data_IF_703335984762
#
_entry.id   IF_703335984762
#
_cell.length_a   1.000
_cell.length_b   1.000
_cell.length_c   1.000
_cell.angle_alpha   90.00
_cell.angle_beta   90.00
_cell.angle_gamma   90.00
#
_symmetry.space_group_name_H-M   'P 1'
#
loop_
_entity.id
_entity.type
_entity.pdbx_description
1 polymer ?
2 non-polymer ?
3 non-polymer ?
4 non-polymer ?
5 water ?
#
# COMPACT_ATOMS: atom_id res chain seq x y z
N UNK A 1 -18.36 -5.32 19.63
CA UNK A 1 -19.40 -4.38 19.10
C UNK A 1 -18.80 -3.51 17.98
N UNK A 2 -19.47 -3.47 16.84
CA UNK A 2 -19.00 -2.69 15.70
C UNK A 2 -19.49 -1.25 15.68
N UNK A 3 -20.80 -1.06 15.83
CA UNK A 3 -21.36 0.28 15.83
C UNK A 3 -20.78 1.05 17.01
N UNK A 4 -20.31 0.32 18.02
CA UNK A 4 -19.72 0.95 19.19
C UNK A 4 -18.35 1.49 18.78
N UNK A 5 -17.63 0.72 17.99
CA UNK A 5 -16.33 1.14 17.50
C UNK A 5 -16.52 2.37 16.61
N UNK A 6 -17.57 2.35 15.80
CA UNK A 6 -17.87 3.46 14.91
C UNK A 6 -18.21 4.71 15.72
N UNK A 7 -18.98 4.52 16.78
CA UNK A 7 -19.37 5.62 17.65
C UNK A 7 -18.12 6.26 18.23
N UNK A 8 -17.20 5.44 18.72
CA UNK A 8 -15.96 5.92 19.31
C UNK A 8 -15.06 6.63 18.30
N UNK A 9 -14.91 6.06 17.12
CA UNK A 9 -14.06 6.67 16.10
C UNK A 9 -14.65 8.00 15.64
N UNK A 10 -15.95 8.00 15.34
CA UNK A 10 -16.62 9.21 14.87
C UNK A 10 -16.60 10.36 15.86
N UNK A 11 -16.61 10.04 17.16
CA UNK A 11 -16.61 11.06 18.21
C UNK A 11 -15.21 11.49 18.63
N UNK A 12 -14.21 10.71 18.26
CA UNK A 12 -12.84 11.02 18.64
C UNK A 12 -12.29 12.22 17.90
N UNK A 13 -11.38 12.94 18.55
CA UNK A 13 -10.76 14.10 17.95
C UNK A 13 -9.60 13.56 17.12
N UNK A 14 -9.36 14.16 15.94
CA UNK A 14 -8.29 13.71 15.05
C UNK A 14 -7.02 14.56 15.19
N UNK A 15 -6.01 14.02 15.87
CA UNK A 15 -4.76 14.79 16.03
C UNK A 15 -4.08 15.12 14.70
N UNK A 16 -3.24 16.16 14.72
CA UNK A 16 -2.52 16.61 13.54
C UNK A 16 -1.60 15.57 12.94
N UNK A 17 -1.21 15.79 11.69
CA UNK A 17 -0.31 14.91 10.97
C UNK A 17 1.02 14.83 11.71
N UNK A 18 1.49 15.98 12.18
CA UNK A 18 2.75 16.07 12.91
C UNK A 18 2.69 15.22 14.17
N UNK A 19 1.60 15.35 14.92
CA UNK A 19 1.43 14.58 16.15
C UNK A 19 1.41 13.08 15.89
N UNK A 20 0.80 12.68 14.77
CA UNK A 20 0.69 11.27 14.40
C UNK A 20 1.92 10.68 13.72
N UNK A 21 2.87 11.54 13.35
CA UNK A 21 4.11 11.12 12.71
C UNK A 21 3.90 10.48 11.33
N UNK A 22 2.72 10.65 10.75
CA UNK A 22 2.44 10.02 9.45
C UNK A 22 3.16 10.62 8.24
N UNK A 23 3.89 11.71 8.45
CA UNK A 23 4.63 12.32 7.35
C UNK A 23 6.05 11.72 7.27
N UNK A 24 6.44 11.00 8.30
CA UNK A 24 7.77 10.37 8.37
C UNK A 24 7.85 9.05 7.59
N UNK A 25 8.86 8.93 6.72
CA UNK A 25 9.03 7.69 5.98
C UNK A 25 9.37 6.56 6.96
N UNK A 26 9.93 6.92 8.11
CA UNK A 26 10.31 5.94 9.13
C UNK A 26 9.16 5.49 10.01
N UNK A 27 7.95 5.97 9.72
CA UNK A 27 6.75 5.64 10.49
C UNK A 27 6.61 4.16 10.82
N UNK A 28 6.13 3.89 12.03
CA UNK A 28 5.88 2.53 12.51
C UNK A 28 4.55 2.52 13.22
N UNK A 29 3.84 1.39 13.19
CA UNK A 29 2.52 1.28 13.81
C UNK A 29 2.45 0.34 15.01
N UNK A 30 3.56 -0.28 15.36
CA UNK A 30 3.58 -1.24 16.47
C UNK A 30 2.96 -0.75 17.78
N UNK A 31 3.16 0.53 18.11
CA UNK A 31 2.62 1.08 19.35
C UNK A 31 1.19 1.59 19.25
N UNK A 32 0.59 1.48 18.07
CA UNK A 32 -0.77 1.97 17.84
C UNK A 32 -1.89 0.93 17.93
N UNK A 33 -3.04 1.37 18.42
CA UNK A 33 -4.22 0.51 18.54
C UNK A 33 -4.97 0.65 17.21
N UNK A 34 -5.96 -0.21 16.97
CA UNK A 34 -6.70 -0.11 15.72
C UNK A 34 -7.34 1.28 15.63
N UNK A 35 -7.94 1.74 16.72
CA UNK A 35 -8.57 3.05 16.73
C UNK A 35 -7.60 4.13 16.28
N UNK A 36 -6.38 4.07 16.78
CA UNK A 36 -5.36 5.06 16.41
C UNK A 36 -4.99 5.00 14.93
N UNK A 37 -4.97 3.81 14.35
CA UNK A 37 -4.63 3.70 12.92
C UNK A 37 -5.76 4.32 12.10
N UNK A 38 -6.99 4.13 12.56
CA UNK A 38 -8.16 4.69 11.89
C UNK A 38 -8.10 6.23 11.93
N UNK A 39 -7.68 6.77 13.06
CA UNK A 39 -7.54 8.23 13.17
C UNK A 39 -6.45 8.73 12.24
N UNK A 40 -5.38 7.96 12.10
CA UNK A 40 -4.29 8.32 11.20
C UNK A 40 -4.79 8.32 9.76
N UNK A 41 -5.65 7.34 9.44
CA UNK A 41 -6.20 7.23 8.08
C UNK A 41 -7.10 8.43 7.78
N UNK A 42 -7.87 8.88 8.77
CA UNK A 42 -8.72 10.04 8.58
C UNK A 42 -7.83 11.26 8.31
N UNK A 43 -6.74 11.37 9.07
CA UNK A 43 -5.83 12.50 8.91
C UNK A 43 -5.23 12.53 7.52
N UNK A 44 -4.95 11.35 6.96
CA UNK A 44 -4.39 11.25 5.63
C UNK A 44 -5.39 11.85 4.62
N UNK A 45 -6.64 11.41 4.68
CA UNK A 45 -7.68 11.92 3.78
C UNK A 45 -7.87 13.42 3.97
N UNK A 46 -7.86 13.84 5.22
CA UNK A 46 -8.05 15.25 5.56
C UNK A 46 -6.94 16.15 5.04
N UNK A 47 -5.70 15.81 5.36
CA UNK A 47 -4.57 16.63 4.93
C UNK A 47 -4.30 16.62 3.44
N UNK A 48 -4.76 15.58 2.75
CA UNK A 48 -4.59 15.52 1.30
C UNK A 48 -5.78 16.26 0.66
N UNK A 49 -6.56 16.92 1.50
CA UNK A 49 -7.72 17.70 1.07
C UNK A 49 -8.83 16.91 0.39
N UNK A 50 -8.83 15.59 0.57
CA UNK A 50 -9.83 14.73 -0.05
C UNK A 50 -11.19 14.89 0.61
N UNK A 51 -11.20 15.12 1.92
CA UNK A 51 -12.45 15.30 2.64
C UNK A 51 -13.14 16.58 2.17
N UNK A 52 -12.36 17.62 1.92
CA UNK A 52 -12.89 18.91 1.46
C UNK A 52 -13.24 18.88 -0.02
N UNK A 53 -12.27 18.54 -0.85
CA UNK A 53 -12.46 18.53 -2.30
C UNK A 53 -13.55 17.60 -2.81
N UNK A 54 -13.92 16.59 -2.03
CA UNK A 54 -14.95 15.66 -2.47
C UNK A 54 -16.10 15.53 -1.49
N UNK A 55 -16.21 16.55 -0.64
CA UNK A 55 -17.26 16.64 0.37
C UNK A 55 -17.65 15.33 1.03
N UNK A 56 -16.69 14.67 1.67
CA UNK A 56 -16.99 13.42 2.35
C UNK A 56 -17.60 13.71 3.71
N UNK A 57 -18.64 12.98 4.07
CA UNK A 57 -19.25 13.18 5.38
C UNK A 57 -18.41 12.38 6.38
N UNK A 58 -18.16 12.98 7.55
CA UNK A 58 -17.34 12.34 8.56
C UNK A 58 -17.73 10.92 8.90
N UNK A 59 -19.01 10.71 9.20
CA UNK A 59 -19.47 9.38 9.58
C UNK A 59 -19.31 8.36 8.46
N UNK A 60 -19.42 8.80 7.21
CA UNK A 60 -19.27 7.90 6.06
C UNK A 60 -17.81 7.46 5.92
N UNK A 61 -16.89 8.41 6.00
CA UNK A 61 -15.48 8.11 5.91
C UNK A 61 -15.06 7.16 7.03
N UNK A 62 -15.58 7.41 8.23
CA UNK A 62 -15.28 6.57 9.40
C UNK A 62 -15.77 5.14 9.20
N UNK A 63 -17.01 5.02 8.75
CA UNK A 63 -17.62 3.72 8.50
C UNK A 63 -16.81 2.99 7.44
N UNK A 64 -16.45 3.69 6.36
CA UNK A 64 -15.68 3.11 5.27
C UNK A 64 -14.33 2.57 5.77
N UNK A 65 -13.61 3.38 6.54
CA UNK A 65 -12.33 2.98 7.08
C UNK A 65 -12.50 1.71 7.91
N UNK A 66 -13.54 1.68 8.74
CA UNK A 66 -13.78 0.50 9.58
C UNK A 66 -14.17 -0.73 8.78
N UNK A 67 -14.89 -0.55 7.67
CA UNK A 67 -15.28 -1.70 6.83
C UNK A 67 -13.99 -2.22 6.18
N UNK A 68 -13.15 -1.31 5.71
CA UNK A 68 -11.90 -1.72 5.07
C UNK A 68 -11.08 -2.54 6.09
N UNK A 69 -10.85 -1.97 7.26
CA UNK A 69 -10.09 -2.66 8.30
C UNK A 69 -10.69 -4.04 8.60
N UNK A 70 -12.00 -4.08 8.77
CA UNK A 70 -12.70 -5.32 9.08
C UNK A 70 -12.52 -6.41 8.01
N UNK A 71 -12.25 -5.99 6.77
CA UNK A 71 -12.11 -6.97 5.71
C UNK A 71 -10.71 -7.52 5.43
N UNK A 72 -9.80 -7.31 6.37
CA UNK A 72 -8.46 -7.88 6.28
C UNK A 72 -8.54 -8.94 7.38
N UNK A 73 -7.75 -10.00 7.28
CA UNK A 73 -7.77 -11.06 8.28
C UNK A 73 -6.56 -10.93 9.21
N UNK A 74 -6.83 -10.63 10.47
CA UNK A 74 -5.76 -10.46 11.44
C UNK A 74 -4.97 -11.72 11.73
N UNK A 75 -5.53 -12.88 11.40
CA UNK A 75 -4.84 -14.14 11.63
C UNK A 75 -3.70 -14.31 10.62
N UNK A 76 -3.72 -13.54 9.54
CA UNK A 76 -2.67 -13.61 8.54
C UNK A 76 -1.49 -12.74 9.00
N UNK A 77 -0.34 -13.37 9.19
CA UNK A 77 0.87 -12.70 9.70
C UNK A 77 1.28 -11.37 9.07
N UNK A 78 1.36 -11.31 7.75
CA UNK A 78 1.77 -10.06 7.11
C UNK A 78 0.69 -9.35 6.31
N UNK A 79 0.02 -10.07 5.42
CA UNK A 79 -1.03 -9.44 4.62
C UNK A 79 -2.28 -9.22 5.46
N UNK A 80 -2.26 -8.14 6.23
CA UNK A 80 -3.38 -7.79 7.10
C UNK A 80 -3.60 -6.28 7.08
N UNK A 81 -4.51 -5.80 7.91
CA UNK A 81 -4.81 -4.37 7.96
C UNK A 81 -3.58 -3.48 8.19
N UNK A 82 -2.72 -3.88 9.13
CA UNK A 82 -1.54 -3.06 9.41
C UNK A 82 -0.65 -2.88 8.18
N UNK A 83 -0.55 -3.90 7.35
CA UNK A 83 0.24 -3.79 6.13
C UNK A 83 -0.42 -2.75 5.21
N UNK A 84 -1.73 -2.86 5.05
CA UNK A 84 -2.47 -1.94 4.19
C UNK A 84 -2.36 -0.52 4.72
N UNK A 85 -2.54 -0.37 6.02
CA UNK A 85 -2.44 0.93 6.68
C UNK A 85 -1.04 1.50 6.44
N UNK A 86 -0.01 0.68 6.64
CA UNK A 86 1.36 1.12 6.42
C UNK A 86 1.61 1.51 4.96
N UNK A 87 1.02 0.77 4.03
CA UNK A 87 1.18 1.07 2.60
C UNK A 87 0.60 2.45 2.30
N UNK A 88 -0.54 2.75 2.90
CA UNK A 88 -1.19 4.04 2.70
C UNK A 88 -0.38 5.16 3.37
N UNK A 89 0.15 4.89 4.55
CA UNK A 89 0.95 5.89 5.24
C UNK A 89 2.15 6.25 4.36
N UNK A 90 2.80 5.23 3.78
CA UNK A 90 3.94 5.49 2.92
C UNK A 90 3.49 6.31 1.71
N UNK A 91 2.29 6.05 1.19
CA UNK A 91 1.79 6.81 0.05
C UNK A 91 1.66 8.27 0.48
N UNK A 92 1.10 8.48 1.66
CA UNK A 92 0.91 9.81 2.21
C UNK A 92 2.26 10.51 2.35
N UNK A 93 3.23 9.81 2.92
CA UNK A 93 4.58 10.36 3.11
C UNK A 93 5.24 10.67 1.77
N UNK A 94 5.05 9.79 0.79
CA UNK A 94 5.65 10.02 -0.51
C UNK A 94 5.02 11.25 -1.18
N UNK A 95 3.72 11.46 -0.92
CA UNK A 95 3.00 12.60 -1.47
C UNK A 95 3.42 13.90 -0.77
N UNK A 96 3.50 13.86 0.55
CA UNK A 96 3.90 15.02 1.34
C UNK A 96 5.42 15.18 1.37
N UNK A 97 6.05 14.52 2.32
CA UNK A 97 7.50 14.59 2.47
C UNK A 97 8.21 14.34 1.13
N UNK A 98 7.73 13.38 0.36
CA UNK A 98 8.34 13.08 -0.92
C UNK A 98 7.97 14.05 -2.04
N UNK A 99 7.11 15.02 -1.72
CA UNK A 99 6.67 16.04 -2.67
C UNK A 99 6.12 15.53 -4.00
N UNK A 100 5.53 14.33 -3.99
CA UNK A 100 4.96 13.76 -5.20
C UNK A 100 3.58 14.36 -5.45
N UNK A 101 2.96 14.83 -4.38
CA UNK A 101 1.63 15.42 -4.45
C UNK A 101 1.42 16.42 -5.58
N UNK A 102 2.40 17.30 -5.79
CA UNK A 102 2.31 18.33 -6.83
C UNK A 102 2.34 17.78 -8.25
N UNK A 103 2.80 16.55 -8.41
CA UNK A 103 2.88 15.94 -9.73
C UNK A 103 1.65 15.15 -10.15
N UNK A 104 0.63 15.13 -9.29
CA UNK A 104 -0.58 14.37 -9.58
C UNK A 104 -1.85 15.21 -9.40
N UNK A 105 -2.97 14.71 -9.91
CA UNK A 105 -4.23 15.43 -9.79
C UNK A 105 -4.94 14.96 -8.52
N UNK A 106 -6.00 15.66 -8.14
CA UNK A 106 -6.75 15.29 -6.96
C UNK A 106 -7.39 13.91 -7.10
N UNK A 107 -7.89 13.60 -8.30
CA UNK A 107 -8.52 12.31 -8.52
C UNK A 107 -7.51 11.17 -8.43
N UNK A 108 -6.28 11.43 -8.89
CA UNK A 108 -5.24 10.42 -8.85
C UNK A 108 -4.82 10.17 -7.39
N UNK A 109 -4.72 11.24 -6.62
CA UNK A 109 -4.35 11.15 -5.20
C UNK A 109 -5.43 10.42 -4.42
N UNK A 110 -6.69 10.72 -4.73
CA UNK A 110 -7.83 10.08 -4.09
C UNK A 110 -7.81 8.57 -4.37
N UNK A 111 -7.60 8.23 -5.64
CA UNK A 111 -7.57 6.84 -6.07
C UNK A 111 -6.41 6.06 -5.43
N UNK A 112 -5.23 6.69 -5.41
CA UNK A 112 -4.04 6.06 -4.83
C UNK A 112 -4.22 5.73 -3.36
N UNK A 113 -4.74 6.68 -2.59
CA UNK A 113 -4.93 6.48 -1.16
C UNK A 113 -5.88 5.33 -0.90
N UNK A 114 -7.00 5.32 -1.63
CA UNK A 114 -7.99 4.26 -1.49
C UNK A 114 -7.39 2.92 -1.92
N UNK A 115 -6.66 2.93 -3.03
CA UNK A 115 -6.02 1.71 -3.54
C UNK A 115 -5.01 1.17 -2.51
N UNK A 116 -4.14 2.05 -2.02
CA UNK A 116 -3.14 1.62 -1.03
C UNK A 116 -3.84 0.91 0.12
N UNK A 117 -4.89 1.53 0.67
CA UNK A 117 -5.62 0.95 1.79
C UNK A 117 -6.39 -0.33 1.42
N UNK A 118 -6.81 -0.44 0.16
CA UNK A 118 -7.61 -1.57 -0.29
C UNK A 118 -6.89 -2.67 -1.08
N UNK A 119 -5.65 -2.43 -1.48
CA UNK A 119 -4.95 -3.37 -2.34
C UNK A 119 -4.79 -4.83 -1.93
N UNK A 120 -4.92 -5.18 -0.65
CA UNK A 120 -4.80 -6.58 -0.23
C UNK A 120 -6.03 -7.10 0.50
N UNK A 121 -7.16 -6.44 0.32
CA UNK A 121 -8.39 -6.84 0.98
C UNK A 121 -8.72 -8.33 0.89
N UNK A 122 -9.09 -8.90 2.04
CA UNK A 122 -9.48 -10.29 2.17
C UNK A 122 -8.38 -11.30 1.87
N UNK A 123 -7.13 -10.84 1.88
CA UNK A 123 -5.98 -11.71 1.63
C UNK A 123 -5.97 -12.83 2.68
N UNK A 124 -5.70 -14.06 2.24
CA UNK A 124 -5.68 -15.18 3.18
C UNK A 124 -4.28 -15.73 3.44
N UNK A 125 -3.27 -15.08 2.89
CA UNK A 125 -1.91 -15.54 3.09
C UNK A 125 -1.33 -16.11 1.81
N UNK A 126 -0.06 -15.82 1.54
CA UNK A 126 0.59 -16.30 0.34
C UNK A 126 0.45 -17.81 0.12
N UNK A 127 0.41 -18.57 1.20
CA UNK A 127 0.29 -20.03 1.08
C UNK A 127 -1.15 -20.56 1.08
N UNK A 128 -2.11 -19.66 0.97
CA UNK A 128 -3.50 -20.07 0.95
C UNK A 128 -3.97 -20.05 -0.51
N UNK A 129 -4.59 -21.15 -0.93
CA UNK A 129 -5.08 -21.33 -2.30
C UNK A 129 -6.60 -21.16 -2.42
N UNK A 130 -7.27 -20.92 -1.29
CA UNK A 130 -8.71 -20.78 -1.29
C UNK A 130 -9.29 -19.85 -2.36
N UNK A 131 -9.01 -18.55 -2.24
CA UNK A 131 -9.53 -17.58 -3.20
C UNK A 131 -9.40 -18.00 -4.66
N UNK A 132 -8.24 -18.57 -5.00
CA UNK A 132 -7.98 -18.98 -6.37
C UNK A 132 -8.73 -20.25 -6.77
N UNK A 133 -8.82 -21.22 -5.85
CA UNK A 133 -9.51 -22.47 -6.12
C UNK A 133 -11.03 -22.36 -6.00
N UNK A 134 -11.50 -21.23 -5.48
CA UNK A 134 -12.94 -21.02 -5.33
C UNK A 134 -13.53 -20.45 -6.62
N UNK A 135 -12.66 -20.12 -7.57
CA UNK A 135 -13.10 -19.57 -8.86
C UNK A 135 -13.05 -20.71 -9.89
N UNK A 136 -13.46 -20.40 -11.12
CA UNK A 136 -13.51 -21.35 -12.25
C UNK A 136 -12.23 -22.13 -12.58
N UNK A 137 -11.89 -23.16 -11.78
CA UNK A 137 -10.74 -24.08 -11.85
C UNK A 137 -9.53 -23.54 -12.63
N UNK A 138 -9.54 -23.74 -13.94
CA UNK A 138 -8.46 -23.23 -14.77
C UNK A 138 -8.63 -21.71 -14.83
N UNK A 139 -9.20 -21.18 -13.76
CA UNK A 139 -9.49 -19.76 -13.60
C UNK A 139 -8.21 -18.92 -13.49
N UNK A 140 -7.08 -19.58 -13.26
CA UNK A 140 -5.80 -18.88 -13.13
C UNK A 140 -5.33 -18.17 -14.41
N UNK A 141 -5.52 -18.80 -15.56
CA UNK A 141 -5.04 -18.22 -16.81
C UNK A 141 -5.97 -17.27 -17.56
N UNK A 142 -7.27 -17.38 -17.31
CA UNK A 142 -8.26 -16.51 -17.94
C UNK A 142 -8.12 -15.12 -17.32
N UNK A 143 -8.75 -14.95 -16.15
CA UNK A 143 -8.66 -13.69 -15.42
C UNK A 143 -7.33 -13.72 -14.67
N UNK A 144 -6.26 -13.23 -15.28
CA UNK A 144 -4.94 -13.25 -14.62
C UNK A 144 -4.84 -12.18 -13.53
N UNK A 145 -3.83 -12.31 -12.66
CA UNK A 145 -3.67 -11.40 -11.52
C UNK A 145 -4.95 -11.63 -10.73
N UNK A 146 -5.28 -12.91 -10.59
CA UNK A 146 -6.50 -13.32 -9.91
C UNK A 146 -6.70 -12.73 -8.52
N UNK A 147 -5.66 -12.74 -7.68
CA UNK A 147 -5.77 -12.18 -6.34
C UNK A 147 -6.10 -10.68 -6.39
N UNK A 148 -5.34 -9.94 -7.19
CA UNK A 148 -5.56 -8.50 -7.31
C UNK A 148 -6.97 -8.14 -7.79
N UNK A 149 -7.54 -8.95 -8.69
CA UNK A 149 -8.89 -8.68 -9.18
C UNK A 149 -9.84 -8.87 -8.00
N UNK A 150 -9.55 -9.87 -7.18
CA UNK A 150 -10.37 -10.15 -6.01
C UNK A 150 -10.27 -8.96 -5.05
N UNK A 151 -9.05 -8.49 -4.80
CA UNK A 151 -8.88 -7.36 -3.90
C UNK A 151 -9.68 -6.16 -4.40
N UNK A 152 -9.64 -5.92 -5.70
CA UNK A 152 -10.39 -4.81 -6.27
C UNK A 152 -11.89 -5.01 -6.08
N UNK A 153 -12.38 -6.21 -6.35
CA UNK A 153 -13.80 -6.48 -6.19
C UNK A 153 -14.21 -6.19 -4.76
N UNK A 154 -13.36 -6.56 -3.80
CA UNK A 154 -13.62 -6.31 -2.40
C UNK A 154 -13.68 -4.80 -2.16
N UNK A 155 -12.71 -4.09 -2.72
CA UNK A 155 -12.64 -2.64 -2.60
C UNK A 155 -13.94 -2.01 -3.11
N UNK A 156 -14.35 -2.42 -4.32
CA UNK A 156 -15.56 -1.90 -4.94
C UNK A 156 -16.83 -2.18 -4.13
N UNK A 157 -16.95 -3.39 -3.59
CA UNK A 157 -18.13 -3.74 -2.80
C UNK A 157 -18.23 -2.82 -1.57
N UNK A 158 -17.10 -2.56 -0.93
CA UNK A 158 -17.10 -1.69 0.23
C UNK A 158 -17.49 -0.27 -0.18
N UNK A 159 -16.96 0.19 -1.31
CA UNK A 159 -17.25 1.52 -1.82
C UNK A 159 -18.73 1.72 -2.17
N UNK A 160 -19.43 0.63 -2.42
CA UNK A 160 -20.85 0.69 -2.77
C UNK A 160 -21.78 0.29 -1.63
N UNK A 161 -21.21 -0.12 -0.50
CA UNK A 161 -22.01 -0.53 0.65
C UNK A 161 -22.73 0.68 1.24
N UNK A 162 -23.96 0.49 1.71
CA UNK A 162 -24.70 1.62 2.28
C UNK A 162 -23.95 2.25 3.47
N UNK A 163 -23.94 3.57 3.49
CA UNK A 163 -23.28 4.31 4.55
C UNK A 163 -21.76 4.35 4.45
N UNK A 164 -21.21 3.72 3.41
CA UNK A 164 -19.76 3.67 3.19
C UNK A 164 -19.32 4.35 1.90
N UNK A 165 -20.25 4.98 1.20
CA UNK A 165 -19.92 5.60 -0.08
C UNK A 165 -19.15 6.93 -0.07
N UNK A 166 -17.85 6.84 0.22
CA UNK A 166 -17.02 8.03 0.28
C UNK A 166 -16.82 8.71 -1.06
N UNK A 167 -17.24 8.08 -2.15
CA UNK A 167 -17.12 8.68 -3.47
C UNK A 167 -18.46 9.21 -4.01
N UNK A 168 -19.49 9.23 -3.16
CA UNK A 168 -20.80 9.71 -3.59
C UNK A 168 -20.76 11.17 -4.03
N UNK A 169 -19.76 11.90 -3.56
CA UNK A 169 -19.64 13.31 -3.91
C UNK A 169 -19.14 13.59 -5.31
N UNK A 170 -18.48 12.61 -5.92
CA UNK A 170 -17.96 12.77 -7.27
C UNK A 170 -19.07 12.69 -8.31
N UNK A 171 -18.85 13.30 -9.47
CA UNK A 171 -19.82 13.23 -10.55
C UNK A 171 -19.60 11.87 -11.19
N UNK A 172 -20.55 11.40 -11.99
CA UNK A 172 -20.41 10.11 -12.64
C UNK A 172 -19.12 10.00 -13.44
N UNK A 173 -18.71 11.07 -14.10
CA UNK A 173 -17.48 11.04 -14.88
C UNK A 173 -16.25 10.98 -13.99
N UNK A 174 -16.27 11.74 -12.89
CA UNK A 174 -15.16 11.74 -11.95
C UNK A 174 -15.03 10.34 -11.36
N UNK A 175 -16.18 9.76 -11.06
CA UNK A 175 -16.25 8.42 -10.48
C UNK A 175 -15.66 7.34 -11.37
N UNK A 176 -16.07 7.29 -12.63
CA UNK A 176 -15.55 6.29 -13.54
C UNK A 176 -14.03 6.41 -13.69
N UNK A 177 -13.54 7.64 -13.71
CA UNK A 177 -12.10 7.87 -13.84
C UNK A 177 -11.37 7.39 -12.59
N UNK A 178 -11.91 7.72 -11.42
CA UNK A 178 -11.30 7.30 -10.17
C UNK A 178 -11.30 5.78 -10.06
N UNK A 179 -12.45 5.15 -10.28
CA UNK A 179 -12.53 3.70 -10.23
C UNK A 179 -11.49 3.04 -11.13
N UNK A 180 -11.32 3.59 -12.33
CA UNK A 180 -10.34 3.06 -13.28
C UNK A 180 -8.92 3.15 -12.74
N UNK A 181 -8.58 4.30 -12.16
CA UNK A 181 -7.24 4.49 -11.60
C UNK A 181 -7.06 3.56 -10.41
N UNK A 182 -8.11 3.40 -9.60
CA UNK A 182 -8.04 2.52 -8.43
C UNK A 182 -7.81 1.08 -8.85
N UNK A 183 -8.53 0.66 -9.89
CA UNK A 183 -8.40 -0.70 -10.39
C UNK A 183 -7.00 -0.96 -10.91
N UNK A 184 -6.47 -0.04 -11.73
CA UNK A 184 -5.13 -0.19 -12.27
C UNK A 184 -4.11 -0.17 -11.12
N UNK A 185 -4.35 0.71 -10.16
CA UNK A 185 -3.45 0.83 -9.02
C UNK A 185 -3.36 -0.49 -8.26
N UNK A 186 -4.50 -1.12 -8.01
CA UNK A 186 -4.52 -2.38 -7.30
C UNK A 186 -3.94 -3.51 -8.14
N UNK A 187 -4.25 -3.56 -9.44
CA UNK A 187 -3.70 -4.61 -10.29
C UNK A 187 -2.19 -4.48 -10.32
N UNK A 188 -1.70 -3.25 -10.27
CA UNK A 188 -0.26 -2.99 -10.28
C UNK A 188 0.47 -3.63 -9.11
N UNK A 189 -0.23 -3.89 -8.02
CA UNK A 189 0.42 -4.50 -6.86
C UNK A 189 0.75 -5.97 -7.08
N UNK A 190 0.42 -6.48 -8.27
CA UNK A 190 0.74 -7.85 -8.64
C UNK A 190 2.21 -7.76 -9.06
N UNK A 191 3.11 -8.33 -8.27
CA UNK A 191 4.53 -8.25 -8.61
C UNK A 191 4.84 -8.75 -10.02
N UNK A 192 4.02 -9.68 -10.52
CA UNK A 192 4.23 -10.19 -11.87
C UNK A 192 4.10 -9.02 -12.85
N UNK A 193 3.16 -8.12 -12.59
CA UNK A 193 2.98 -6.98 -13.47
C UNK A 193 4.09 -5.96 -13.27
N UNK A 194 4.58 -5.83 -12.05
CA UNK A 194 5.66 -4.90 -11.76
C UNK A 194 6.91 -5.30 -12.55
N UNK A 195 7.27 -6.58 -12.46
CA UNK A 195 8.45 -7.09 -13.16
C UNK A 195 8.31 -6.98 -14.68
N UNK A 196 7.07 -7.04 -15.15
CA UNK A 196 6.79 -6.96 -16.57
C UNK A 196 6.91 -5.54 -17.12
N UNK A 197 6.52 -4.55 -16.33
CA UNK A 197 6.56 -3.15 -16.79
C UNK A 197 7.68 -2.28 -16.25
N UNK A 198 8.39 -2.72 -15.22
CA UNK A 198 9.46 -1.92 -14.64
C UNK A 198 10.57 -1.59 -15.65
N UNK A 199 10.85 -2.54 -16.53
CA UNK A 199 11.89 -2.34 -17.53
C UNK A 199 11.67 -1.06 -18.33
N UNK A 200 10.43 -0.82 -18.75
CA UNK A 200 10.10 0.37 -19.52
C UNK A 200 10.34 1.64 -18.72
N UNK A 201 9.94 1.59 -17.44
CA UNK A 201 10.11 2.73 -16.52
C UNK A 201 11.59 3.04 -16.34
N UNK A 202 12.39 2.00 -16.14
CA UNK A 202 13.82 2.15 -15.95
C UNK A 202 14.45 2.65 -17.25
N UNK A 203 14.03 2.06 -18.37
CA UNK A 203 14.54 2.43 -19.68
C UNK A 203 14.27 3.91 -19.97
N UNK A 204 13.05 4.36 -19.67
CA UNK A 204 12.66 5.75 -19.90
C UNK A 204 13.48 6.71 -19.05
N UNK A 205 13.95 6.24 -17.91
CA UNK A 205 14.73 7.10 -17.03
C UNK A 205 16.20 7.20 -17.45
N UNK A 206 16.75 6.11 -17.96
CA UNK A 206 18.15 6.11 -18.40
C UNK A 206 18.31 7.18 -19.48
N UNK A 207 17.52 7.03 -20.54
CA UNK A 207 17.53 7.93 -21.69
C UNK A 207 16.97 9.31 -21.40
N UNK A 208 16.59 9.56 -20.15
CA UNK A 208 16.03 10.86 -19.76
C UNK A 208 14.84 11.23 -20.63
N UNK A 209 13.93 10.28 -20.84
CA UNK A 209 12.75 10.53 -21.66
C UNK A 209 11.46 10.46 -20.84
N UNK A 210 11.60 10.35 -19.53
CA UNK A 210 10.42 10.26 -18.66
C UNK A 210 9.63 11.57 -18.70
N UNK A 211 8.34 11.46 -18.94
CA UNK A 211 7.44 12.61 -19.03
C UNK A 211 6.09 12.27 -18.40
N UNK A 212 5.79 12.89 -17.26
CA UNK A 212 4.54 12.64 -16.57
C UNK A 212 3.36 13.32 -17.23
N UNK A 213 3.64 14.15 -18.22
CA UNK A 213 2.57 14.87 -18.91
C UNK A 213 1.76 13.96 -19.84
N UNK A 214 2.39 12.91 -20.35
CA UNK A 214 1.66 11.99 -21.22
C UNK A 214 1.05 10.87 -20.39
N UNK A 215 -0.24 10.57 -20.62
CA UNK A 215 -0.99 9.53 -19.91
C UNK A 215 -0.34 8.16 -19.76
N UNK A 216 0.34 7.69 -20.80
CA UNK A 216 0.98 6.38 -20.71
C UNK A 216 1.98 6.28 -19.57
N UNK A 217 2.89 7.25 -19.52
CA UNK A 217 3.92 7.26 -18.49
C UNK A 217 3.37 7.62 -17.11
N UNK A 218 2.30 8.41 -17.07
CA UNK A 218 1.72 8.75 -15.79
C UNK A 218 1.15 7.48 -15.17
N UNK A 219 0.44 6.70 -15.99
CA UNK A 219 -0.14 5.45 -15.52
C UNK A 219 0.97 4.50 -15.08
N UNK A 220 2.06 4.47 -15.84
CA UNK A 220 3.18 3.60 -15.52
C UNK A 220 3.80 4.04 -14.21
N UNK A 221 3.85 5.35 -13.97
CA UNK A 221 4.41 5.87 -12.73
C UNK A 221 3.55 5.49 -11.55
N UNK A 222 2.24 5.69 -11.67
CA UNK A 222 1.31 5.34 -10.59
C UNK A 222 1.48 3.88 -10.21
N UNK A 223 1.71 3.03 -11.20
CA UNK A 223 1.89 1.60 -10.96
C UNK A 223 3.20 1.37 -10.19
N UNK A 224 4.24 2.08 -10.60
CA UNK A 224 5.55 1.95 -9.95
C UNK A 224 5.48 2.47 -8.51
N UNK A 225 4.76 3.57 -8.32
CA UNK A 225 4.60 4.19 -6.99
C UNK A 225 3.87 3.25 -6.05
N UNK A 226 2.79 2.64 -6.54
CA UNK A 226 2.02 1.71 -5.73
C UNK A 226 2.93 0.60 -5.23
N UNK A 227 3.74 0.05 -6.14
CA UNK A 227 4.66 -1.02 -5.77
C UNK A 227 5.65 -0.52 -4.71
N UNK A 228 6.15 0.69 -4.90
CA UNK A 228 7.11 1.25 -3.95
C UNK A 228 6.54 1.33 -2.54
N UNK A 229 5.25 1.67 -2.42
CA UNK A 229 4.61 1.76 -1.11
C UNK A 229 4.30 0.38 -0.54
N UNK A 230 3.94 -0.54 -1.43
CA UNK A 230 3.59 -1.91 -1.06
C UNK A 230 4.79 -2.65 -0.47
N UNK A 231 5.98 -2.29 -0.91
CA UNK A 231 7.20 -2.95 -0.46
C UNK A 231 7.98 -2.11 0.56
N UNK A 232 7.45 -0.95 0.91
CA UNK A 232 8.15 -0.03 1.82
C UNK A 232 8.59 -0.56 3.20
N UNK A 233 8.07 -1.69 3.65
CA UNK A 233 8.51 -2.21 4.94
C UNK A 233 10.01 -2.49 4.86
N UNK A 234 10.49 -2.73 3.64
CA UNK A 234 11.89 -3.04 3.40
C UNK A 234 12.81 -1.83 3.60
N UNK A 235 12.22 -0.64 3.71
CA UNK A 235 12.98 0.59 3.86
C UNK A 235 13.06 1.15 5.28
N UNK A 236 12.32 0.54 6.20
CA UNK A 236 12.27 1.02 7.58
C UNK A 236 13.56 0.90 8.40
N UNK A 237 13.63 1.65 9.52
CA UNK A 237 14.80 1.59 10.39
C UNK A 237 15.07 0.13 10.76
N UNK A 238 16.34 -0.22 10.88
CA UNK A 238 16.75 -1.58 11.20
C UNK A 238 15.90 -2.32 12.23
N UNK A 239 15.69 -1.72 13.42
CA UNK A 239 14.88 -2.47 14.39
C UNK A 239 13.46 -2.75 13.89
N UNK A 240 12.90 -1.82 13.12
CA UNK A 240 11.55 -2.02 12.59
C UNK A 240 11.57 -3.07 11.49
N UNK A 241 12.47 -2.92 10.51
CA UNK A 241 12.56 -3.89 9.43
C UNK A 241 12.80 -5.32 9.94
N UNK A 242 13.66 -5.48 10.94
CA UNK A 242 13.90 -6.81 11.50
C UNK A 242 12.57 -7.46 11.88
N UNK A 243 11.68 -6.66 12.46
CA UNK A 243 10.36 -7.13 12.90
C UNK A 243 9.44 -7.42 11.72
N UNK A 244 9.37 -6.50 10.77
CA UNK A 244 8.50 -6.72 9.61
C UNK A 244 8.96 -7.93 8.81
N UNK A 245 10.26 -8.22 8.84
CA UNK A 245 10.78 -9.38 8.12
C UNK A 245 10.29 -10.66 8.83
N UNK A 246 10.17 -10.61 10.17
CA UNK A 246 9.67 -11.74 10.96
C UNK A 246 8.27 -12.10 10.47
N UNK A 247 7.42 -11.08 10.33
CA UNK A 247 6.06 -11.27 9.87
C UNK A 247 6.02 -11.92 8.50
N UNK A 248 6.80 -11.38 7.56
CA UNK A 248 6.85 -11.93 6.22
C UNK A 248 7.29 -13.39 6.27
N UNK A 249 8.32 -13.68 7.05
CA UNK A 249 8.83 -15.04 7.18
C UNK A 249 7.76 -15.96 7.77
N UNK A 250 7.01 -15.47 8.75
CA UNK A 250 5.96 -16.29 9.35
C UNK A 250 4.91 -16.69 8.33
N UNK A 251 4.43 -15.71 7.56
CA UNK A 251 3.42 -15.99 6.54
C UNK A 251 3.95 -16.94 5.47
N UNK A 252 5.22 -16.76 5.09
CA UNK A 252 5.84 -17.58 4.06
C UNK A 252 6.14 -19.03 4.46
N UNK A 253 6.73 -19.21 5.63
CA UNK A 253 7.12 -20.54 6.09
C UNK A 253 6.19 -21.23 7.08
N UNK A 254 5.71 -20.50 8.07
CA UNK A 254 4.84 -21.09 9.08
C UNK A 254 3.36 -21.16 8.75
N UNK A 255 2.83 -20.11 8.13
CA UNK A 255 1.43 -20.11 7.77
C UNK A 255 1.18 -20.87 6.49
N UNK A 256 -0.07 -21.24 6.26
CA UNK A 256 -0.43 -21.99 5.08
C UNK A 256 -1.33 -23.13 5.50
N UNK A 257 -1.68 -23.13 6.78
CA UNK A 257 -2.54 -24.13 7.39
C UNK A 257 -2.28 -24.09 8.89
N UNK A 258 -1.77 -22.95 9.36
CA UNK A 258 -1.45 -22.77 10.77
C UNK A 258 -2.45 -21.84 11.44
N UNK A 274 16.59 -24.21 10.95
CA UNK A 274 15.90 -23.08 11.64
C UNK A 274 15.27 -22.13 10.62
N UNK A 275 14.30 -21.35 11.07
CA UNK A 275 13.61 -20.39 10.22
C UNK A 275 14.42 -19.12 10.00
N UNK A 276 14.79 -18.46 11.09
CA UNK A 276 15.58 -17.23 11.03
C UNK A 276 16.67 -17.23 9.96
N UNK A 277 17.54 -18.23 9.99
CA UNK A 277 18.64 -18.34 9.05
C UNK A 277 18.26 -18.07 7.60
N UNK A 278 17.04 -18.46 7.22
CA UNK A 278 16.55 -18.25 5.87
C UNK A 278 16.24 -16.78 5.60
N UNK A 279 15.93 -16.04 6.66
CA UNK A 279 15.55 -14.65 6.53
C UNK A 279 16.59 -13.68 5.96
N UNK A 280 17.81 -13.65 6.53
CA UNK A 280 18.81 -12.72 5.99
C UNK A 280 19.07 -12.83 4.49
N UNK A 281 19.29 -14.05 3.99
CA UNK A 281 19.54 -14.22 2.58
C UNK A 281 18.28 -13.88 1.76
N UNK A 282 17.11 -14.21 2.30
CA UNK A 282 15.85 -13.92 1.62
C UNK A 282 15.68 -12.42 1.43
N UNK A 283 15.95 -11.67 2.49
CA UNK A 283 15.82 -10.22 2.43
C UNK A 283 16.85 -9.56 1.50
N UNK A 284 18.04 -10.13 1.43
CA UNK A 284 19.07 -9.56 0.55
C UNK A 284 18.66 -9.85 -0.90
N UNK A 285 18.18 -11.05 -1.15
CA UNK A 285 17.77 -11.42 -2.50
C UNK A 285 16.59 -10.55 -2.94
N UNK A 286 15.65 -10.34 -2.01
CA UNK A 286 14.47 -9.53 -2.27
C UNK A 286 14.89 -8.11 -2.64
N UNK A 287 15.80 -7.54 -1.85
CA UNK A 287 16.27 -6.18 -2.09
C UNK A 287 17.01 -6.03 -3.44
N UNK A 288 17.95 -6.92 -3.72
CA UNK A 288 18.70 -6.83 -4.97
C UNK A 288 17.80 -6.97 -6.19
N UNK A 289 17.09 -8.08 -6.23
CA UNK A 289 16.22 -8.40 -7.34
C UNK A 289 14.98 -7.53 -7.58
N UNK A 290 14.34 -7.06 -6.50
CA UNK A 290 13.12 -6.27 -6.64
C UNK A 290 13.10 -4.81 -6.17
N UNK A 291 13.71 -4.54 -5.02
CA UNK A 291 13.69 -3.20 -4.43
C UNK A 291 14.67 -2.10 -4.84
N UNK A 292 15.96 -2.41 -4.85
CA UNK A 292 16.96 -1.40 -5.17
C UNK A 292 16.67 -0.53 -6.39
N UNK A 293 16.45 -1.14 -7.54
CA UNK A 293 16.17 -0.36 -8.75
C UNK A 293 14.93 0.51 -8.65
N UNK A 294 13.88 -0.01 -8.03
CA UNK A 294 12.63 0.74 -7.90
C UNK A 294 12.83 2.03 -7.10
N UNK A 295 13.41 1.92 -5.91
CA UNK A 295 13.62 3.11 -5.10
C UNK A 295 14.64 4.07 -5.71
N UNK A 296 15.56 3.52 -6.49
CA UNK A 296 16.54 4.37 -7.17
C UNK A 296 15.77 5.16 -8.22
N UNK A 297 14.96 4.45 -8.99
CA UNK A 297 14.15 5.08 -10.03
C UNK A 297 13.25 6.16 -9.43
N UNK A 298 12.58 5.85 -8.33
CA UNK A 298 11.70 6.80 -7.67
C UNK A 298 12.43 8.06 -7.22
N UNK A 299 13.64 7.88 -6.70
CA UNK A 299 14.44 9.00 -6.23
C UNK A 299 14.76 9.98 -7.36
N UNK A 300 14.98 9.44 -8.56
CA UNK A 300 15.27 10.28 -9.71
C UNK A 300 14.06 11.14 -10.04
N UNK A 301 12.88 10.52 -10.00
CA UNK A 301 11.64 11.25 -10.28
C UNK A 301 11.47 12.35 -9.24
N UNK A 302 11.78 12.04 -7.99
CA UNK A 302 11.66 13.01 -6.91
C UNK A 302 12.78 12.83 -5.89
N UNK A 303 13.70 13.79 -5.86
CA UNK A 303 14.84 13.78 -4.95
C UNK A 303 14.42 13.51 -3.52
N UNK A 304 13.28 14.06 -3.14
CA UNK A 304 12.76 13.94 -1.78
C UNK A 304 12.33 12.55 -1.30
N UNK A 305 12.34 11.58 -2.20
CA UNK A 305 11.97 10.20 -1.85
C UNK A 305 13.21 9.39 -1.53
N UNK A 306 14.36 10.06 -1.47
CA UNK A 306 15.64 9.42 -1.20
C UNK A 306 15.64 8.54 0.07
N UNK A 307 15.06 9.03 1.18
CA UNK A 307 15.06 8.21 2.39
C UNK A 307 14.55 6.78 2.22
N UNK A 308 13.64 6.56 1.28
CA UNK A 308 13.14 5.22 1.03
C UNK A 308 14.31 4.39 0.52
N UNK A 309 15.05 4.96 -0.43
CA UNK A 309 16.20 4.29 -1.01
C UNK A 309 17.31 4.12 0.03
N UNK A 310 17.59 5.18 0.78
CA UNK A 310 18.62 5.12 1.81
C UNK A 310 18.27 3.99 2.79
N UNK A 311 17.03 4.01 3.26
CA UNK A 311 16.59 2.99 4.19
C UNK A 311 16.75 1.59 3.64
N UNK A 312 16.45 1.42 2.36
CA UNK A 312 16.53 0.11 1.73
C UNK A 312 17.98 -0.36 1.69
N UNK A 313 18.89 0.56 1.41
CA UNK A 313 20.31 0.25 1.35
C UNK A 313 20.86 -0.12 2.72
N UNK A 314 20.51 0.67 3.73
CA UNK A 314 20.99 0.39 5.08
C UNK A 314 20.56 -1.03 5.47
N UNK A 315 19.32 -1.38 5.17
CA UNK A 315 18.83 -2.71 5.50
C UNK A 315 19.56 -3.82 4.73
N UNK A 316 19.93 -3.56 3.47
CA UNK A 316 20.65 -4.58 2.71
C UNK A 316 21.96 -4.88 3.43
N UNK A 317 22.64 -3.81 3.82
CA UNK A 317 23.91 -3.89 4.52
C UNK A 317 23.76 -4.72 5.80
N UNK A 318 22.75 -4.40 6.60
CA UNK A 318 22.49 -5.12 7.84
C UNK A 318 22.21 -6.61 7.63
N UNK A 319 21.30 -6.92 6.71
CA UNK A 319 20.95 -8.32 6.44
C UNK A 319 22.12 -9.10 5.86
N UNK A 320 22.90 -8.46 4.99
CA UNK A 320 24.05 -9.11 4.37
C UNK A 320 25.09 -9.47 5.42
N UNK A 321 25.33 -8.55 6.36
CA UNK A 321 26.29 -8.78 7.42
C UNK A 321 25.85 -10.03 8.21
N UNK A 322 24.54 -10.17 8.41
CA UNK A 322 24.02 -11.32 9.13
C UNK A 322 24.14 -12.57 8.28
N UNK A 323 23.93 -12.41 6.97
CA UNK A 323 24.02 -13.53 6.03
C UNK A 323 25.40 -14.17 6.11
N UNK A 324 26.43 -13.35 6.19
CA UNK A 324 27.80 -13.83 6.27
C UNK A 324 28.05 -14.33 7.70
N UNK A 325 27.04 -14.13 8.56
CA UNK A 325 27.10 -14.55 9.95
C UNK A 325 27.92 -13.59 10.80
N UNK A 326 27.25 -12.86 11.69
CA UNK A 326 27.89 -11.90 12.57
C UNK A 326 28.36 -12.54 13.87
#
# INVERSE_FOLDING_TARGET
>A
EETRELQSLAAAVVPSAQTLKITDFSFSDFELSDLETALCTIRMFTDLNLVQNFQMKHEVLCRWILSVKKNYRKNVAYHNWRHAFNTAQCMFAALKAGKIQNKLTDLEILALLIAALSHDLDHRGVNNSYIQRSEHPLAQLYCHSIMEHHHFDQCLMILNSPGNQILSGLSIEEYKTTLKIIKQAILATDLALYIKRRGEFFELIRKNQFNLEDPHQKELFLAMLMTACDLSAITKPWPIQQRLAELVATEFFDQGDRERKELNIEPTDLMNREKKNKIPSMQVGFIDAICLQLYEALTHVSEDCFPLLDGCRKNRQKWQALAEQQ
#
